data_IF_983857226247
#
_entry.id   IF_983857226247
#
_cell.length_a   1.000
_cell.length_b   1.000
_cell.length_c   1.000
_cell.angle_alpha   90.00
_cell.angle_beta   90.00
_cell.angle_gamma   90.00
#
_symmetry.space_group_name_H-M   'P 1'
#
loop_
_entity.id
_entity.type
_entity.pdbx_description
1 polymer ?
#
# COMPACT_ATOMS: atom_id res chain seq x y z
N UNK A 1 13.87 15.23 -3.83
CA UNK A 1 14.81 16.66 -3.64
C UNK A 1 15.49 16.25 -2.37
N UNK A 2 15.52 15.01 -1.62
CA UNK A 2 16.51 14.45 -0.47
C UNK A 2 16.89 13.08 -1.17
N UNK A 3 17.42 12.69 -2.50
CA UNK A 3 18.14 12.22 -3.57
C UNK A 3 18.80 12.41 -4.24
N UNK A 4 19.31 13.82 -4.06
CA UNK A 4 19.92 14.61 -4.81
C UNK A 4 21.81 14.47 -5.58
N UNK A 5 22.14 12.97 -4.11
CA UNK A 5 23.33 12.65 -4.53
C UNK A 5 23.34 11.19 -5.51
N UNK A 6 22.11 10.87 -5.52
CA UNK A 6 21.94 9.90 -6.88
C UNK A 6 21.87 10.10 -8.19
N UNK A 7 22.43 9.62 -9.09
CA UNK A 7 22.24 10.17 -10.80
C UNK A 7 21.10 9.34 -10.96
N UNK A 8 20.02 9.59 -11.48
CA UNK A 8 18.59 8.91 -12.29
C UNK A 8 19.33 8.84 -13.41
N UNK A 9 18.54 7.69 -14.18
CA UNK A 9 18.85 7.51 -15.47
C UNK A 9 17.54 7.42 -16.06
N UNK A 10 16.90 7.22 -14.91
CA UNK A 10 15.04 6.96 -15.83
C UNK A 10 13.90 8.34 -15.41
N UNK A 11 13.12 8.42 -15.56
CA UNK A 11 12.11 9.07 -15.08
C UNK A 11 10.97 8.40 -14.63
N UNK A 12 11.39 6.89 -13.70
CA UNK A 12 10.60 6.41 -13.64
C UNK A 12 10.77 6.31 -11.87
N UNK A 13 9.24 6.62 -11.47
CA UNK A 13 8.94 6.14 -9.99
C UNK A 13 9.26 5.06 -9.29
N UNK A 14 9.81 3.93 -9.78
CA UNK A 14 10.61 2.66 -9.73
C UNK A 14 11.92 3.20 -9.21
N UNK A 15 13.13 3.83 -9.95
CA UNK A 15 14.67 4.18 -9.88
C UNK A 15 14.49 5.40 -8.20
N UNK A 16 13.43 5.76 -8.09
CA UNK A 16 13.17 6.33 -6.82
C UNK A 16 13.16 5.55 -5.54
N UNK A 17 11.68 4.90 -5.72
CA UNK A 17 12.02 3.54 -4.85
C UNK A 17 13.76 3.10 -4.47
N UNK A 18 13.93 1.85 -5.17
CA UNK A 18 15.61 1.57 -5.66
C UNK A 18 16.35 2.65 -4.38
N UNK A 19 16.62 3.49 -5.01
CA UNK A 19 17.51 4.73 -4.99
C UNK A 19 16.93 5.23 -3.15
N UNK A 20 16.02 5.53 -2.63
CA UNK A 20 14.77 5.42 -1.63
C UNK A 20 15.45 4.39 -0.23
N UNK A 21 15.48 2.74 -0.74
CA UNK A 21 15.99 1.94 -0.41
C UNK A 21 17.27 1.92 0.20
N UNK A 22 18.58 2.16 -0.71
CA UNK A 22 19.93 2.24 -0.62
C UNK A 22 20.34 3.25 0.47
N UNK A 23 18.87 4.43 0.53
CA UNK A 23 19.32 5.20 1.66
C UNK A 23 18.84 5.02 3.24
N UNK A 24 17.29 4.88 3.15
CA UNK A 24 16.19 4.43 4.25
C UNK A 24 16.58 3.27 4.59
N UNK A 25 16.48 2.69 3.94
CA UNK A 25 15.99 0.94 3.35
C UNK A 25 14.63 0.53 4.22
N UNK A 26 14.62 -0.12 5.14
CA UNK A 26 12.93 -0.47 5.37
C UNK A 26 11.97 1.20 6.24
N UNK A 27 12.63 2.61 6.13
CA UNK A 27 12.35 3.42 7.04
C UNK A 27 11.77 4.36 5.45
N UNK A 28 12.15 3.62 4.46
CA UNK A 28 11.86 4.33 2.46
C UNK A 28 10.06 4.61 3.06
N UNK A 29 9.03 3.65 3.31
CA UNK A 29 7.83 3.86 2.74
C UNK A 29 7.42 5.36 4.05
N UNK A 30 7.83 5.49 5.04
CA UNK A 30 7.66 6.90 5.75
C UNK A 30 7.94 8.15 4.92
N UNK A 31 8.55 8.25 3.81
CA UNK A 31 9.73 9.15 2.77
C UNK A 31 8.60 9.67 1.84
N UNK A 32 7.79 8.55 1.04
CA UNK A 32 7.13 8.35 0.08
C UNK A 32 5.87 9.15 0.40
N UNK A 33 5.61 9.78 -0.44
CA UNK A 33 4.10 10.45 -0.58
C UNK A 33 3.35 9.93 -1.58
N UNK A 34 1.90 9.45 -1.96
CA UNK A 34 1.31 8.64 -2.93
C UNK A 34 0.91 7.56 -2.70
N UNK A 35 0.41 6.71 -3.98
CA UNK A 35 -0.61 5.39 -3.47
C UNK A 35 0.60 4.54 -4.52
N UNK A 36 1.19 3.37 -3.60
CA UNK A 36 2.30 2.49 -3.88
C UNK A 36 1.93 1.15 -3.15
N UNK A 37 2.32 0.10 -3.89
CA UNK A 37 2.59 -1.15 -3.35
C UNK A 37 3.75 -1.96 -4.43
N UNK A 38 4.91 -1.89 -3.55
CA UNK A 38 6.02 -2.66 -4.58
C UNK A 38 7.22 -3.42 -3.41
N UNK A 39 7.85 -4.15 -3.93
CA UNK A 39 8.33 -5.31 -3.23
C UNK A 39 10.11 -4.90 -4.00
N UNK A 40 10.71 -5.24 -3.17
CA UNK A 40 12.27 -4.87 -3.25
C UNK A 40 12.74 -6.33 -3.05
N UNK A 41 13.53 -7.05 -3.44
CA UNK A 41 14.93 -8.35 -3.22
C UNK A 41 16.00 -7.55 -2.41
N UNK A 42 15.94 -7.69 -1.33
CA UNK A 42 17.25 -7.50 -1.25
C UNK A 42 18.53 -8.61 -1.17
N UNK A 43 19.11 -8.64 -1.64
CA UNK A 43 20.42 -9.78 -1.91
C UNK A 43 21.11 -10.32 -1.10
N UNK A 44 21.66 -8.76 -0.89
CA UNK A 44 22.82 -8.83 0.59
C UNK A 44 22.05 -9.49 1.67
N UNK A 45 20.94 -9.04 2.30
CA UNK A 45 20.28 -9.69 3.25
C UNK A 45 20.00 -10.98 3.00
N UNK A 46 19.30 -11.57 2.12
CA UNK A 46 18.53 -12.05 1.58
C UNK A 46 16.89 -12.38 1.96
N UNK A 47 16.61 -11.35 1.81
CA UNK A 47 15.00 -10.94 2.08
C UNK A 47 14.66 -10.45 1.14
N UNK A 48 12.81 -10.28 1.18
CA UNK A 48 12.38 -9.81 0.21
C UNK A 48 11.46 -8.55 1.39
N UNK A 49 11.71 -7.10 1.07
CA UNK A 49 10.99 -6.11 1.61
C UNK A 49 9.74 -5.74 1.08
N UNK A 50 8.56 -5.38 1.35
CA UNK A 50 6.96 -5.53 0.45
C UNK A 50 6.68 -3.96 1.22
N UNK A 51 6.22 -3.06 0.81
CA UNK A 51 5.40 -2.09 1.51
C UNK A 51 3.92 -1.63 0.57
N UNK A 52 3.19 -1.08 1.31
CA UNK A 52 2.15 -1.06 0.75
C UNK A 52 1.65 0.62 1.17
N UNK A 53 1.03 0.95 0.55
CA UNK A 53 0.89 3.15 1.09
C UNK A 53 0.16 3.02 1.94
N UNK A 54 0.31 3.92 2.57
CA UNK A 54 -0.58 4.40 3.81
C UNK A 54 -2.24 4.36 4.14
N UNK A 55 -2.96 4.37 2.80
CA UNK A 55 -3.95 3.85 3.12
C UNK A 55 -4.67 3.01 2.47
N UNK A 56 -4.01 1.98 2.06
CA UNK A 56 -3.87 0.60 1.36
C UNK A 56 -4.78 0.91 0.19
N UNK A 57 -4.62 2.36 -0.72
CA UNK A 57 -4.85 2.70 -1.92
C UNK A 57 -4.58 1.35 -3.12
N UNK A 58 -3.48 1.20 -3.11
CA UNK A 58 -2.76 0.23 -3.81
C UNK A 58 -3.25 -1.52 -3.66
N UNK A 59 -3.45 -2.07 -4.28
CA UNK A 59 -4.08 -3.58 -3.98
C UNK A 59 -2.62 -4.33 -3.63
N UNK A 60 -2.67 -5.09 -2.77
CA UNK A 60 -1.37 -6.07 -2.02
C UNK A 60 -1.84 -7.08 -1.12
N UNK A 61 -2.30 -8.53 -1.98
CA UNK A 61 -2.16 -9.91 -1.37
C UNK A 61 -1.02 -10.63 -1.18
N UNK A 62 -1.15 -11.37 0.03
CA UNK A 62 0.02 -12.36 0.29
C UNK A 62 -0.72 -13.68 -0.14
N UNK A 63 -0.24 -14.48 -0.05
CA UNK A 63 -0.75 -16.10 0.11
C UNK A 63 0.26 -17.29 0.81
N UNK A 64 0.17 -17.66 1.95
CA UNK A 64 1.68 -18.06 2.49
C UNK A 64 0.90 -19.81 2.80
N UNK A 65 1.52 -20.92 2.63
CA UNK A 65 1.87 -22.23 3.15
C UNK A 65 3.24 -22.69 3.38
N UNK A 66 3.10 -23.97 4.19
CA UNK A 66 4.22 -24.43 4.15
C UNK A 66 5.09 -24.56 3.57
N UNK A 67 5.17 -24.43 1.74
CA UNK A 67 5.92 -24.58 0.66
C UNK A 67 6.29 -23.46 0.03
N UNK A 68 5.19 -22.34 0.40
CA UNK A 68 5.65 -21.09 -0.77
C UNK A 68 5.02 -20.00 -0.04
N UNK A 69 5.40 -18.63 -0.61
CA UNK A 69 5.16 -17.48 -0.53
C UNK A 69 4.74 -16.86 -1.44
N UNK A 70 3.88 -16.61 -1.81
CA UNK A 70 3.07 -15.65 -2.91
C UNK A 70 2.63 -14.37 -2.75
N UNK A 71 2.85 -13.53 -3.52
CA UNK A 71 1.78 -11.82 -3.07
C UNK A 71 2.10 -11.28 -4.49
N UNK A 72 1.17 -10.19 -4.65
CA UNK A 72 0.66 -9.74 -5.76
C UNK A 72 -0.33 -8.98 -5.35
N UNK A 73 -0.54 -8.02 -6.71
CA UNK A 73 -1.56 -6.74 -6.80
C UNK A 73 -3.29 -7.55 -6.67
N UNK A 74 -3.48 -9.01 -7.77
CA UNK A 74 -4.07 -9.96 -7.35
C UNK A 74 -4.57 -10.88 -7.51
N UNK A 75 -4.98 -11.97 -6.45
CA UNK A 75 -5.27 -12.77 -6.39
C UNK A 75 -5.16 -13.59 -7.24
N UNK A 76 -6.11 -13.56 -8.36
CA UNK A 76 -6.08 -14.33 -9.72
C UNK A 76 -4.35 -14.70 -9.66
N UNK A 77 -3.44 -14.48 -10.15
CA UNK A 77 -2.35 -14.29 -10.43
C UNK A 77 -1.76 -15.82 -9.68
N UNK A 78 -1.82 -15.63 -8.24
CA UNK A 78 -1.46 -16.76 -7.48
C UNK A 78 -2.22 -18.40 -8.08
N UNK A 79 -3.09 -18.09 -8.89
CA UNK A 79 -4.01 -19.29 -9.38
C UNK A 79 -3.04 -20.31 -10.64
N UNK A 80 -1.57 -19.57 -11.07
CA UNK A 80 -1.56 -19.92 -12.09
C UNK A 80 -0.28 -20.80 -11.39
N UNK A 81 0.17 -20.78 -9.99
CA UNK A 81 1.10 -21.08 -9.42
C UNK A 81 1.14 -22.65 -8.78
N UNK A 82 1.16 -24.05 -9.18
CA UNK A 82 1.11 -25.19 -9.02
C UNK A 82 0.80 -25.35 -7.26
N UNK A 83 1.51 -24.69 -6.39
CA UNK A 83 1.69 -24.86 -4.52
C UNK A 83 0.67 -24.09 -4.20
N UNK A 84 -0.23 -23.28 -4.63
CA UNK A 84 -1.43 -22.25 -4.62
C UNK A 84 -2.56 -23.54 -4.55
N UNK A 85 -3.67 -23.18 -3.33
CA UNK A 85 -4.65 -24.06 -3.05
C UNK A 85 -5.82 -23.30 -3.37
N UNK A 86 -6.71 -23.52 -4.58
CA UNK A 86 -8.33 -22.74 -4.29
C UNK A 86 -9.19 -23.33 -3.43
N UNK A 87 -9.00 -23.08 -2.15
CA UNK A 87 -10.29 -23.17 -1.05
C UNK A 87 -10.82 -21.69 -0.80
N UNK A 88 -12.01 -22.02 -0.52
CA UNK A 88 -13.18 -20.64 0.03
C UNK A 88 -12.69 -20.90 1.39
N UNK A 89 -13.00 -19.72 2.07
CA UNK A 89 -12.88 -19.33 3.31
C UNK A 89 -14.04 -19.20 4.05
N UNK A 90 -14.97 -20.13 4.19
CA UNK A 90 -16.15 -20.22 4.72
C UNK A 90 -16.96 -19.35 5.79
N UNK A 91 -15.86 -19.21 6.78
CA UNK A 91 -15.75 -18.37 7.58
C UNK A 91 -16.08 -16.89 7.12
N UNK A 92 -15.86 -16.31 6.17
CA UNK A 92 -15.94 -14.93 5.72
C UNK A 92 -17.54 -14.65 4.98
N UNK A 93 -18.14 -15.96 4.91
CA UNK A 93 -19.28 -15.42 3.91
C UNK A 93 -20.44 -14.67 5.05
N UNK A 94 -20.28 -15.14 6.66
CA UNK A 94 -21.51 -14.61 7.64
C UNK A 94 -20.96 -12.68 7.62
N UNK A 95 -19.75 -12.89 7.70
CA UNK A 95 -19.09 -10.92 8.21
C UNK A 95 -19.52 -10.48 6.69
N UNK A 96 -19.33 -11.07 5.82
CA UNK A 96 -19.49 -10.14 3.99
C UNK A 96 -21.09 -10.36 4.19
N UNK A 97 -21.44 -10.67 4.33
CA UNK A 97 -22.87 -10.54 4.07
C UNK A 97 -23.64 -9.76 5.34
N UNK A 98 -23.15 -9.78 6.07
CA UNK A 98 -23.47 -8.29 7.56
C UNK A 98 -23.40 -7.18 7.25
N UNK A 99 -21.95 -6.98 6.86
CA UNK A 99 -21.22 -5.61 6.75
C UNK A 99 -21.07 -5.10 4.94
N UNK A 100 -21.38 -5.83 4.04
CA UNK A 100 -21.05 -6.00 2.98
C UNK A 100 -19.26 -6.06 2.09
N UNK A 101 -18.37 -6.38 3.13
CA UNK A 101 -17.27 -6.14 2.89
C UNK A 101 -17.00 -7.04 3.93
N UNK A 102 -15.54 -7.61 3.88
CA UNK A 102 -14.16 -8.40 4.67
C UNK A 102 -14.07 -7.65 5.77
N UNK A 103 -14.29 -7.61 6.85
CA UNK A 103 -13.91 -6.75 8.07
C UNK A 103 -12.39 -6.83 8.61
N UNK A 104 -11.81 -8.12 8.32
CA UNK A 104 -10.60 -8.24 8.74
C UNK A 104 -9.74 -8.19 7.24
N UNK A 105 -8.40 -8.71 7.87
CA UNK A 105 -7.24 -9.02 6.40
C UNK A 105 -7.60 -9.94 5.79
N UNK A 106 -7.80 -11.01 6.08
CA UNK A 106 -8.68 -12.55 5.74
C UNK A 106 -9.58 -12.13 4.05
N UNK A 107 -9.39 -13.16 2.68
CA UNK A 107 -10.11 -13.15 1.88
C UNK A 107 -10.89 -14.00 1.73
N UNK A 108 -11.68 -13.76 0.66
CA UNK A 108 -12.63 -15.52 0.43
C UNK A 108 -11.84 -16.41 0.04
N UNK A 109 -10.21 -16.40 -0.31
CA UNK A 109 -9.21 -17.47 -0.82
C UNK A 109 -8.70 -18.03 0.69
N UNK A 110 -8.76 -18.98 1.41
CA UNK A 110 -8.31 -19.66 2.44
C UNK A 110 -6.41 -19.31 2.42
N UNK A 111 -6.14 -18.94 3.48
CA UNK A 111 -4.67 -18.86 3.71
C UNK A 111 -4.30 -17.31 2.98
N UNK A 112 -5.11 -16.94 2.38
CA UNK A 112 -5.02 -15.34 1.24
C UNK A 112 -5.22 -14.11 2.09
N UNK A 113 -4.12 -13.36 2.17
CA UNK A 113 -4.20 -12.12 3.77
C UNK A 113 -4.33 -11.02 2.48
N UNK A 114 -4.41 -9.96 2.95
CA UNK A 114 -4.45 -8.69 1.95
C UNK A 114 -3.17 -8.05 3.50
N UNK A 115 -2.13 -7.71 2.75
CA UNK A 115 -1.29 -6.69 3.26
C UNK A 115 -2.44 -5.22 4.12
N UNK A 116 -2.26 -4.83 5.41
CA UNK A 116 -2.88 -3.66 5.56
C UNK A 116 -2.38 -2.19 5.10
N UNK A 117 -3.21 -1.35 4.74
CA UNK A 117 -2.35 -0.09 5.00
C UNK A 117 -1.37 0.27 5.71
N UNK A 118 -0.50 1.52 5.46
CA UNK A 118 0.24 1.95 5.84
C UNK A 118 1.46 0.47 6.98
N UNK A 119 1.74 -0.65 6.02
CA UNK A 119 2.43 -1.65 6.63
C UNK A 119 3.58 -2.34 5.52
N UNK A 120 4.35 -2.82 6.24
CA UNK A 120 5.34 -3.10 5.31
C UNK A 120 5.53 -4.79 6.01
N UNK A 121 5.68 -5.72 4.93
CA UNK A 121 6.40 -7.10 5.60
C UNK A 121 7.80 -6.95 4.69
N UNK A 122 8.48 -8.29 5.88
CA UNK A 122 9.79 -8.35 4.96
C UNK A 122 9.45 -9.77 4.98
N UNK A 123 10.24 -10.51 3.99
CA UNK A 123 10.34 -11.78 4.41
C UNK A 123 12.21 -12.90 4.07
N UNK A 124 12.06 -13.22 5.06
CA UNK A 124 13.72 -13.99 5.08
C UNK A 124 13.59 -15.24 3.84
N UNK A 125 14.25 -15.38 3.01
CA UNK A 125 14.04 -15.96 1.94
C UNK A 125 14.76 -17.52 1.89
N UNK A 126 15.26 -17.21 2.71
CA UNK A 126 15.80 -19.17 3.70
C UNK A 126 14.90 -19.92 4.11
N UNK A 127 14.61 -19.10 5.23
CA UNK A 127 13.61 -19.66 6.23
C UNK A 127 12.42 -19.26 6.35
N UNK A 128 11.84 -18.62 5.06
CA UNK A 128 10.37 -18.01 4.86
C UNK A 128 9.29 -17.36 6.02
N UNK A 129 10.56 -17.33 7.38
CA UNK A 129 9.81 -16.05 8.12
C UNK A 129 9.21 -14.67 7.32
N UNK A 130 7.94 -14.05 7.76
CA UNK A 130 7.07 -13.12 7.26
C UNK A 130 7.51 -12.32 8.89
N UNK A 131 7.65 -11.35 8.64
CA UNK A 131 7.39 -10.23 9.68
C UNK A 131 7.00 -8.87 9.26
N UNK A 132 5.28 -8.47 10.09
CA UNK A 132 4.95 -7.79 9.23
C UNK A 132 4.28 -6.46 10.33
N UNK A 133 5.22 -4.83 9.86
CA UNK A 133 5.22 -4.43 11.17
C UNK A 133 4.33 -2.56 10.11
N UNK A 134 4.08 -2.27 11.18
CA UNK A 134 3.34 -1.46 10.71
C UNK A 134 3.89 0.56 10.78
N UNK A 135 4.20 1.06 10.15
CA UNK A 135 4.74 2.08 9.84
C UNK A 135 4.15 3.30 9.58
N UNK A 136 2.96 3.39 9.52
CA UNK A 136 2.23 4.54 9.83
C UNK A 136 0.91 4.20 10.10
N UNK A 137 0.25 5.07 11.34
CA UNK A 137 -1.10 5.06 12.24
C UNK A 137 -1.16 6.55 11.44
N UNK A 138 -2.63 6.84 11.73
CA UNK A 138 -3.56 7.93 11.65
C UNK A 138 -3.80 8.15 13.18
N UNK A 139 -3.31 9.61 13.93
CA UNK A 139 -3.32 9.75 15.41
C UNK A 139 -4.21 11.32 15.02
N UNK A 140 -5.45 10.93 16.42
CA UNK A 140 -6.13 12.23 16.46
C UNK A 140 -6.03 12.78 17.64
N UNK A 141 -6.09 14.26 17.31
CA UNK A 141 -5.53 15.35 18.47
C UNK A 141 -6.56 15.97 18.51
N UNK A 142 -6.99 16.66 19.69
CA UNK A 142 -7.64 18.15 19.99
C UNK A 142 -6.66 19.06 19.21
N UNK A 143 -7.54 19.58 18.84
CA UNK A 143 -7.06 20.93 17.88
C UNK A 143 -7.51 22.45 19.01
N UNK A 144 -6.50 23.60 19.20
CA UNK A 144 -7.06 25.01 19.91
C UNK A 144 -7.59 25.68 18.86
N UNK A 145 -7.53 25.11 17.71
CA UNK A 145 -7.62 26.44 16.10
C UNK A 145 -9.09 26.91 16.08
N UNK A 146 -9.71 27.80 15.77
CA UNK A 146 -11.25 28.32 15.29
C UNK A 146 -11.62 27.20 14.50
N UNK A 147 -12.88 27.59 14.12
CA UNK A 147 -13.27 26.47 13.23
C UNK A 147 -12.92 26.89 11.61
N UNK A 148 -12.45 28.37 11.50
CA UNK A 148 -12.58 29.40 10.50
C UNK A 148 -10.67 29.00 9.98
N UNK A 149 -10.17 29.17 10.74
CA UNK A 149 -8.67 28.09 10.64
C UNK A 149 -8.67 26.84 10.32
N UNK A 150 -9.42 26.02 10.90
CA UNK A 150 -9.36 24.85 10.78
C UNK A 150 -9.95 24.08 9.17
N UNK A 151 -10.97 25.34 8.53
CA UNK A 151 -11.15 25.13 7.24
C UNK A 151 -10.41 25.42 6.11
N UNK A 152 -9.54 26.91 6.32
CA UNK A 152 -8.95 27.56 5.81
C UNK A 152 -7.71 26.04 5.42
N UNK A 153 -6.82 25.11 6.87
CA UNK A 153 -5.98 24.45 6.65
C UNK A 153 -6.56 23.33 6.00
N UNK A 154 -7.56 23.26 6.09
CA UNK A 154 -8.93 21.85 5.73
C UNK A 154 -8.26 22.08 3.81
N UNK A 155 -8.84 23.25 3.22
CA UNK A 155 -8.70 23.58 1.87
C UNK A 155 -7.47 23.54 1.30
N UNK A 156 -6.31 23.87 2.00
CA UNK A 156 -4.85 23.79 1.44
C UNK A 156 -4.74 22.72 1.58
N UNK A 157 -5.10 21.82 2.30
CA UNK A 157 -4.25 20.64 2.04
C UNK A 157 -5.08 20.12 1.06
N UNK A 158 -6.42 20.16 0.83
CA UNK A 158 -7.15 19.38 -0.26
C UNK A 158 -6.42 20.06 -1.61
N UNK A 159 -6.49 21.17 -1.50
CA UNK A 159 -5.85 21.69 -3.13
C UNK A 159 -4.57 20.83 -3.21
N UNK A 160 -3.71 20.80 -1.88
CA UNK A 160 -1.97 20.14 -2.35
C UNK A 160 -2.60 18.92 -2.54
N UNK A 161 -3.46 18.14 -2.47
CA UNK A 161 -3.68 16.75 -2.50
C UNK A 161 -4.26 16.42 -4.22
N UNK A 162 -5.21 17.24 -4.45
CA UNK A 162 -5.44 17.46 -5.54
C UNK A 162 -4.45 17.57 -6.80
N UNK A 163 -3.92 18.59 -6.36
CA UNK A 163 -2.60 19.43 -7.05
C UNK A 163 -1.57 17.83 -7.82
N UNK A 164 -1.45 16.91 -6.41
CA UNK A 164 -0.17 15.90 -6.53
C UNK A 164 -1.45 14.97 -7.20
N UNK A 165 -2.32 14.91 -7.26
CA UNK A 165 -3.45 13.99 -8.07
C UNK A 165 -3.44 13.82 -9.67
N UNK A 166 -3.20 15.03 -9.65
CA UNK A 166 -3.26 15.28 -11.31
C UNK A 166 -1.65 15.25 -11.86
N UNK A 167 -0.97 14.71 -11.20
CA UNK A 167 0.43 14.44 -11.44
C UNK A 167 0.21 12.75 -12.35
N UNK A 168 0.43 12.71 -13.99
CA UNK A 168 0.58 11.78 -14.41
C UNK A 168 0.91 11.89 -16.25
N UNK A 169 1.79 11.00 -16.76
CA UNK A 169 2.03 10.86 -18.40
C UNK A 169 0.71 10.65 -19.10
N UNK A 170 -0.34 10.90 -18.79
CA UNK A 170 -1.17 10.99 -19.56
C UNK A 170 -3.00 11.91 -18.84
N UNK A 171 -3.99 12.18 -19.76
CA UNK A 171 -4.86 13.25 -19.57
C UNK A 171 -5.81 12.74 -18.28
N UNK A 172 -5.26 13.61 -17.17
CA UNK A 172 -6.35 13.19 -15.87
C UNK A 172 -7.73 13.43 -15.97
N UNK A 173 -9.08 12.32 -16.01
CA UNK A 173 -10.37 13.19 -15.97
C UNK A 173 -10.61 12.69 -14.65
N UNK A 174 -11.59 13.16 -14.14
CA UNK A 174 -12.61 12.77 -13.08
C UNK A 174 -14.08 12.85 -13.51
N UNK A 175 -14.83 11.85 -12.58
CA UNK A 175 -16.17 11.43 -12.78
C UNK A 175 -16.97 12.54 -11.91
N UNK A 176 -17.60 13.41 -12.67
CA UNK A 176 -18.45 14.22 -11.47
C UNK A 176 -19.57 13.96 -10.93
N UNK A 177 -19.94 13.86 -9.94
CA UNK A 177 -21.25 13.62 -9.58
C UNK A 177 -21.80 14.49 -8.76
N UNK A 178 -22.98 15.01 -8.20
CA UNK A 178 -23.60 15.49 -7.52
C UNK A 178 -22.71 16.17 -5.89
N UNK A 179 -21.68 15.20 -5.53
CA UNK A 179 -21.41 15.04 -4.32
C UNK A 179 -20.19 15.94 -3.91
N UNK A 180 -19.74 16.06 -2.72
CA UNK A 180 -19.04 17.60 -2.17
C UNK A 180 -17.88 16.72 -2.65
N UNK A 181 -17.38 15.36 -2.94
CA UNK A 181 -15.71 15.00 -3.03
C UNK A 181 -15.46 15.26 -4.01
N UNK A 182 -16.49 15.11 -5.35
CA UNK A 182 -16.13 14.86 -6.67
C UNK A 182 -16.59 16.21 -7.75
N UNK A 183 -17.12 17.28 -6.85
CA UNK A 183 -17.14 18.85 -7.15
C UNK A 183 -15.95 19.32 -7.18
N UNK A 184 -15.02 19.33 -5.68
CA UNK A 184 -14.27 20.10 -5.25
C UNK A 184 -13.02 19.85 -6.16
#
# INVERSE_FOLDING_TARGET
>A
EELTEYEFQTNSDTEVILHGYEKWGKELPKKLRGMFAYAIYDKNKNEIFISRDHFGIKPLYYYQNKDVILFGSEIKSFLAHPKFKKELNKELIGPYLTFSFTPTDETFFKDVYRLPGGHSMTINVKTKKIKIERYFKVEFSNTKESFDEVVEEISKVMDDSVKHHLISDVEVGSFLSSGVDSSY
#
